data_IF_380834938425
#
_entry.id   IF_380834938425
#
_cell.length_a   1.000
_cell.length_b   1.000
_cell.length_c   1.000
_cell.angle_alpha   90.00
_cell.angle_beta   90.00
_cell.angle_gamma   90.00
#
_symmetry.space_group_name_H-M   'P 1'
#
loop_
_entity.id
_entity.type
_entity.pdbx_description
1 polymer ?
#
# COMPACT_ATOMS: atom_id res chain seq x y z
N UNK A 1 -66.95 0.69 2.29
CA UNK A 1 -66.06 2.00 3.24
C UNK A 1 -65.09 1.31 4.69
N UNK A 2 -64.07 1.12 5.17
CA UNK A 2 -62.71 1.15 4.10
C UNK A 2 -62.37 -0.35 4.00
N UNK A 3 -61.87 -0.84 3.06
CA UNK A 3 -60.94 -0.43 2.71
C UNK A 3 -59.32 -0.48 3.08
N UNK A 4 -58.86 -1.50 2.85
CA UNK A 4 -57.28 -1.63 3.47
C UNK A 4 -56.36 -2.42 2.23
N UNK A 5 -55.53 -1.28 2.05
CA UNK A 5 -55.03 -1.26 0.86
C UNK A 5 -53.95 -2.09 0.95
N UNK A 6 -53.69 -2.75 -0.67
CA UNK A 6 -52.22 -3.69 -0.18
C UNK A 6 -51.19 -2.54 -0.03
N UNK A 7 -50.20 -2.83 0.73
CA UNK A 7 -48.88 -2.42 1.24
C UNK A 7 -47.56 -3.23 -0.19
N UNK A 8 -47.04 -2.28 -0.82
CA UNK A 8 -46.42 -1.92 -1.83
C UNK A 8 -45.20 -3.21 -1.17
N UNK A 9 -44.62 -4.34 -1.90
CA UNK A 9 -43.38 -5.08 -1.60
C UNK A 9 -42.60 -4.17 -1.95
N UNK A 10 -41.49 -3.67 -1.39
CA UNK A 10 -40.66 -2.69 -1.52
C UNK A 10 -39.12 -3.74 -1.21
N UNK A 11 -38.15 -3.35 -2.95
CA UNK A 11 -37.21 -4.18 -3.19
C UNK A 11 -36.09 -3.26 -2.70
N UNK A 12 -35.23 -4.22 -2.27
CA UNK A 12 -33.87 -3.83 -1.24
C UNK A 12 -32.74 -2.94 -2.15
N UNK A 13 -33.00 -2.48 -3.20
CA UNK A 13 -32.20 -1.99 -4.17
C UNK A 13 -31.37 -1.13 -3.04
N UNK A 14 -30.26 -1.37 -2.41
CA UNK A 14 -29.59 -0.21 -1.60
C UNK A 14 -28.79 0.59 -2.78
N UNK A 15 -29.47 1.68 -2.86
CA UNK A 15 -28.75 2.80 -3.75
C UNK A 15 -27.84 3.15 -3.17
N UNK A 16 -26.73 2.51 -4.04
CA UNK A 16 -25.38 3.52 -4.07
C UNK A 16 -25.40 4.61 -3.56
N UNK A 17 -25.05 5.41 -2.37
CA UNK A 17 -25.21 6.68 -1.83
C UNK A 17 -23.97 7.71 -3.18
N UNK A 18 -24.61 7.68 -4.11
CA UNK A 18 -23.63 8.95 -4.87
C UNK A 18 -22.50 9.83 -3.78
N UNK A 19 -21.48 9.84 -4.22
CA UNK A 19 -20.56 10.75 -3.58
C UNK A 19 -21.30 12.44 -3.59
N UNK A 20 -20.88 13.10 -2.51
CA UNK A 20 -20.97 14.47 -2.16
C UNK A 20 -20.23 15.43 -3.44
N UNK A 21 -19.26 15.03 -4.11
CA UNK A 21 -18.93 15.68 -5.58
C UNK A 21 -19.66 15.45 -7.19
N UNK A 22 -20.47 14.08 -6.61
CA UNK A 22 -21.21 14.02 -7.93
C UNK A 22 -22.67 14.89 -8.25
N UNK A 23 -23.26 15.60 -7.25
CA UNK A 23 -23.87 16.89 -7.47
C UNK A 23 -24.14 18.22 -7.89
N UNK A 24 -22.22 18.31 -8.09
CA UNK A 24 -21.84 19.54 -8.79
C UNK A 24 -22.22 19.25 -9.52
N UNK A 25 -22.07 17.94 -10.47
CA UNK A 25 -21.56 17.77 -12.02
C UNK A 25 -23.06 18.00 -12.62
N UNK A 26 -24.37 17.92 -12.18
CA UNK A 26 -25.70 18.11 -12.80
C UNK A 26 -26.34 19.11 -12.61
N UNK A 27 -25.46 20.16 -11.68
CA UNK A 27 -26.24 21.40 -12.05
C UNK A 27 -25.76 22.39 -13.03
N UNK A 28 -24.11 21.98 -13.16
CA UNK A 28 -23.35 22.44 -14.24
C UNK A 28 -24.15 22.03 -15.54
N UNK A 29 -24.60 21.36 -15.46
CA UNK A 29 -24.96 20.23 -17.32
C UNK A 29 -26.41 21.34 -17.58
N UNK A 30 -26.93 21.76 -16.71
CA UNK A 30 -28.16 23.14 -17.50
C UNK A 30 -28.10 23.74 -17.31
N UNK A 31 -26.82 24.18 -16.63
CA UNK A 31 -26.55 26.14 -16.88
C UNK A 31 -25.83 26.16 -18.56
N UNK A 32 -25.08 24.94 -18.87
CA UNK A 32 -24.51 24.93 -20.11
C UNK A 32 -24.95 24.97 -21.49
N UNK A 33 -26.80 24.00 -21.54
CA UNK A 33 -27.45 24.13 -22.53
C UNK A 33 -28.20 25.61 -22.67
N UNK A 34 -27.92 26.00 -21.46
CA UNK A 34 -28.85 27.72 -21.48
C UNK A 34 -27.67 28.86 -22.15
N UNK A 35 -26.24 28.28 -22.18
CA UNK A 35 -25.35 29.33 -22.40
C UNK A 35 -25.69 29.18 -24.31
N UNK A 36 -25.46 27.92 -24.29
CA UNK A 36 -24.77 27.34 -25.44
C UNK A 36 -26.30 27.97 -26.47
N UNK A 37 -27.40 27.67 -26.08
CA UNK A 37 -28.82 28.04 -27.26
C UNK A 37 -28.74 29.79 -27.09
N UNK A 38 -28.05 30.57 -25.87
CA UNK A 38 -27.70 31.93 -26.16
C UNK A 38 -26.97 32.41 -27.17
N UNK A 39 -25.67 31.65 -27.31
CA UNK A 39 -24.20 32.06 -28.07
C UNK A 39 -24.45 31.66 -29.78
N UNK A 40 -25.58 30.64 -30.10
CA UNK A 40 -25.60 30.71 -31.27
C UNK A 40 -26.35 31.73 -32.25
N UNK A 41 -26.74 32.76 -31.49
CA UNK A 41 -27.54 34.13 -31.63
C UNK A 41 -26.38 35.56 -32.56
N UNK A 42 -25.13 35.48 -32.32
CA UNK A 42 -24.05 36.13 -32.02
C UNK A 42 -22.96 35.68 -33.10
N UNK A 43 -23.22 34.93 -33.86
CA UNK A 43 -21.85 34.40 -34.68
C UNK A 43 -21.42 35.37 -35.97
N UNK A 44 -19.90 36.44 -35.11
CA UNK A 44 -19.61 37.36 -36.21
C UNK A 44 -18.42 37.79 -35.66
N UNK A 45 -17.35 36.96 -34.77
CA UNK A 45 -16.10 37.27 -34.09
C UNK A 45 -15.49 35.94 -33.44
N UNK A 46 -15.40 34.93 -33.81
CA UNK A 46 -14.49 33.68 -32.91
C UNK A 46 -13.29 33.04 -34.51
N UNK A 47 -12.98 33.64 -34.80
CA UNK A 47 -11.60 33.08 -35.71
C UNK A 47 -10.00 33.13 -34.76
N UNK A 48 -10.18 34.52 -33.61
CA UNK A 48 -8.95 34.50 -32.96
C UNK A 48 -8.90 33.27 -31.85
N UNK A 49 -9.41 33.35 -31.33
CA UNK A 49 -10.06 32.84 -29.58
C UNK A 49 -9.26 30.95 -29.37
N UNK A 50 -10.22 30.61 -30.76
CA UNK A 50 -9.62 29.13 -31.02
C UNK A 50 -8.14 28.38 -31.75
N UNK A 51 -8.04 29.19 -32.53
CA UNK A 51 -6.04 29.67 -33.24
C UNK A 51 -5.45 29.55 -32.14
N UNK A 52 -5.75 30.24 -30.73
CA UNK A 52 -4.72 30.83 -30.05
C UNK A 52 -4.88 29.85 -28.72
N UNK A 53 -5.86 29.05 -28.38
CA UNK A 53 -6.18 28.11 -27.43
C UNK A 53 -5.63 26.90 -28.20
N UNK A 54 -5.81 26.44 -29.51
CA UNK A 54 -5.24 25.43 -30.35
C UNK A 54 -3.50 25.75 -30.48
N UNK A 55 -2.98 27.08 -30.56
CA UNK A 55 -1.48 26.60 -30.54
C UNK A 55 -1.28 26.87 -29.31
N UNK A 56 -1.73 27.31 -28.05
CA UNK A 56 -1.13 26.99 -26.73
C UNK A 56 -0.93 25.32 -26.16
N UNK A 57 -2.41 24.71 -27.00
CA UNK A 57 -2.83 23.50 -26.31
C UNK A 57 -1.05 23.04 -27.49
N UNK A 58 -0.91 22.65 -28.82
CA UNK A 58 -0.32 22.05 -29.00
C UNK A 58 1.52 22.53 -28.68
N UNK A 59 1.61 23.40 -28.11
CA UNK A 59 2.65 24.19 -27.57
C UNK A 59 3.12 22.83 -25.69
N UNK A 60 2.10 23.02 -25.35
CA UNK A 60 1.74 22.24 -24.05
C UNK A 60 1.76 20.58 -24.19
N UNK A 61 1.13 20.39 -25.46
CA UNK A 61 1.66 18.80 -26.18
C UNK A 61 3.33 18.54 -26.44
N UNK A 62 3.49 19.71 -27.26
CA UNK A 62 5.09 19.52 -27.75
C UNK A 62 6.14 19.63 -26.24
N UNK A 63 5.91 20.19 -25.64
CA UNK A 63 6.40 20.17 -24.71
C UNK A 63 6.66 18.94 -23.52
N UNK A 64 5.57 18.58 -23.36
CA UNK A 64 5.55 17.29 -22.75
C UNK A 64 5.76 16.16 -23.47
N UNK A 65 5.62 16.12 -24.48
CA UNK A 65 6.60 15.20 -25.88
C UNK A 65 8.26 15.40 -25.22
N UNK A 66 9.02 16.31 -25.35
CA UNK A 66 10.15 16.59 -25.47
C UNK A 66 10.75 16.32 -23.65
N UNK A 67 10.16 16.89 -22.44
CA UNK A 67 10.61 16.47 -21.39
C UNK A 67 9.76 14.89 -21.08
N UNK A 68 9.20 13.65 -22.05
CA UNK A 68 8.49 12.61 -21.39
C UNK A 68 10.20 11.84 -22.50
N UNK A 69 10.91 12.20 -23.77
CA UNK A 69 11.67 12.18 -24.34
C UNK A 69 13.24 12.24 -23.40
N UNK A 70 13.31 13.19 -22.87
CA UNK A 70 14.41 13.50 -20.90
C UNK A 70 14.19 12.33 -20.57
N UNK A 71 12.97 11.68 -19.74
CA UNK A 71 12.94 10.95 -18.86
C UNK A 71 13.16 10.11 -19.37
N UNK A 72 12.37 9.65 -20.47
CA UNK A 72 12.69 7.99 -21.05
C UNK A 72 14.22 7.89 -21.22
N UNK A 73 14.79 8.92 -21.49
CA UNK A 73 16.83 9.14 -21.75
C UNK A 73 17.22 8.97 -20.26
N UNK A 74 17.04 9.59 -18.99
CA UNK A 74 17.20 9.20 -17.40
C UNK A 74 16.63 7.95 -17.47
N UNK A 75 15.41 7.26 -17.58
CA UNK A 75 15.65 6.09 -16.98
C UNK A 75 16.31 5.15 -17.38
N UNK A 76 16.99 5.30 -18.82
CA UNK A 76 17.95 3.99 -19.47
C UNK A 76 19.11 4.54 -19.17
N UNK A 77 19.56 6.06 -18.70
CA UNK A 77 21.08 6.10 -17.94
C UNK A 77 20.67 5.42 -17.04
N UNK A 78 20.19 5.86 -15.63
CA UNK A 78 20.17 4.81 -14.48
C UNK A 78 19.79 3.29 -14.66
N UNK A 79 19.09 2.37 -15.67
CA UNK A 79 19.26 1.18 -15.58
C UNK A 79 20.33 0.55 -16.68
N UNK A 80 21.34 1.33 -17.42
CA UNK A 80 22.41 0.77 -17.60
C UNK A 80 23.79 1.56 -16.79
N UNK A 81 23.45 2.20 -15.73
CA UNK A 81 24.75 2.71 -14.65
C UNK A 81 25.46 3.78 -15.94
N UNK A 82 25.05 4.19 -16.91
CA UNK A 82 26.06 4.88 -17.81
C UNK A 82 26.14 6.75 -16.92
N UNK A 83 26.89 7.14 -16.59
CA UNK A 83 27.45 7.94 -15.48
C UNK A 83 27.49 9.35 -16.35
N UNK A 84 28.20 8.74 -17.67
CA UNK A 84 28.00 9.70 -18.76
C UNK A 84 26.92 10.52 -19.39
N UNK A 85 26.28 9.40 -19.80
CA UNK A 85 24.68 10.27 -20.44
C UNK A 85 23.76 10.71 -19.08
N UNK A 86 24.09 10.23 -17.60
CA UNK A 86 23.53 11.02 -16.64
C UNK A 86 24.18 12.21 -16.16
N UNK A 87 25.43 12.44 -16.43
CA UNK A 87 26.21 13.84 -16.21
C UNK A 87 25.76 14.80 -17.75
N UNK A 88 25.53 14.33 -18.71
CA UNK A 88 24.59 15.09 -19.89
C UNK A 88 23.42 15.32 -19.76
N UNK A 89 22.43 15.13 -18.80
CA UNK A 89 21.11 15.71 -18.45
C UNK A 89 21.19 16.60 -17.69
N UNK A 90 21.82 16.81 -16.57
CA UNK A 90 22.05 17.66 -15.85
C UNK A 90 22.07 18.99 -16.61
N UNK A 91 21.29 20.19 -16.07
CA UNK A 91 21.80 21.96 -16.30
C UNK A 91 22.56 22.05 -15.57
N UNK A 92 22.85 22.88 -16.01
CA UNK A 92 24.65 23.22 -15.25
C UNK A 92 24.16 24.50 -13.67
N UNK A 93 23.07 24.26 -14.05
CA UNK A 93 22.57 24.79 -12.51
C UNK A 93 21.84 23.72 -11.67
N UNK A 94 21.90 23.23 -11.71
CA UNK A 94 21.41 21.35 -11.46
C UNK A 94 21.39 21.61 -9.81
N UNK A 95 20.65 20.94 -8.59
CA UNK A 95 20.67 21.63 -7.19
C UNK A 95 21.96 20.81 -7.14
N UNK A 96 22.93 20.71 -5.79
CA UNK A 96 24.12 20.58 -5.86
C UNK A 96 23.37 19.04 -4.60
N UNK A 97 24.77 18.19 -5.42
CA UNK A 97 24.78 16.57 -5.29
C UNK A 97 23.83 15.70 -5.88
N UNK A 98 22.92 16.06 -6.58
CA UNK A 98 21.93 15.91 -7.44
C UNK A 98 22.32 14.46 -8.75
N UNK A 99 23.28 14.93 -9.74
CA UNK A 99 24.05 14.12 -9.80
C UNK A 99 24.57 12.45 -8.88
N UNK A 100 25.57 13.29 -8.05
CA UNK A 100 26.02 12.72 -7.53
C UNK A 100 24.87 11.38 -6.51
N UNK A 101 23.83 11.62 -6.72
CA UNK A 101 22.88 10.63 -5.69
C UNK A 101 22.38 10.09 -7.12
N UNK A 102 22.23 10.68 -8.24
CA UNK A 102 21.73 9.86 -9.14
C UNK A 102 22.84 8.80 -9.67
N UNK A 103 24.23 9.19 -9.85
CA UNK A 103 24.82 7.94 -9.72
C UNK A 103 24.96 7.24 -9.11
N UNK A 104 25.13 7.38 -7.73
CA UNK A 104 24.80 5.94 -6.54
C UNK A 104 23.93 5.75 -7.01
N UNK A 105 22.85 6.07 -7.44
CA UNK A 105 20.85 5.16 -7.71
C UNK A 105 21.38 4.24 -8.42
N UNK A 106 21.84 4.98 -9.82
CA UNK A 106 22.22 4.29 -11.08
C UNK A 106 23.15 2.80 -10.63
N UNK A 107 24.06 2.89 -10.28
CA UNK A 107 24.87 1.79 -9.36
C UNK A 107 24.37 0.81 -8.41
N UNK A 108 23.24 1.23 -7.88
CA UNK A 108 22.49 0.51 -6.81
C UNK A 108 21.60 -0.52 -7.79
N UNK A 109 20.44 0.58 -8.78
CA UNK A 109 19.45 -0.55 -9.12
C UNK A 109 19.50 -1.36 -9.95
N UNK A 110 21.55 -1.13 -10.96
CA UNK A 110 21.81 -2.38 -11.19
C UNK A 110 21.63 -3.84 -11.13
N UNK A 111 21.86 -4.05 -9.76
CA UNK A 111 21.97 -4.89 -8.83
C UNK A 111 20.55 -5.35 -8.61
N UNK A 112 19.39 -5.27 -8.83
CA UNK A 112 17.80 -5.53 -9.28
C UNK A 112 17.78 -6.05 -10.42
N UNK A 113 17.05 -7.17 -10.44
CA UNK A 113 16.26 -7.44 -11.74
C UNK A 113 15.38 -6.93 -11.97
N UNK A 114 14.81 -5.43 -12.25
CA UNK A 114 13.30 -5.00 -12.72
C UNK A 114 13.05 -5.89 -13.74
N UNK A 115 11.67 -6.01 -14.31
CA UNK A 115 11.31 -6.35 -14.59
C UNK A 115 11.04 -5.10 -15.78
N UNK A 116 10.57 -3.77 -15.06
CA UNK A 116 10.27 -2.68 -15.53
C UNK A 116 10.54 -1.47 -14.73
N UNK A 117 10.85 -0.41 -15.44
CA UNK A 117 11.39 0.72 -14.78
C UNK A 117 11.28 1.82 -15.88
N UNK A 118 10.65 3.08 -16.06
CA UNK A 118 10.55 4.02 -16.28
C UNK A 118 9.83 5.23 -15.89
N UNK A 119 10.25 6.71 -16.13
CA UNK A 119 9.57 7.71 -15.51
C UNK A 119 8.55 8.46 -16.66
N UNK A 120 7.13 8.26 -16.30
CA UNK A 120 6.10 8.96 -17.15
C UNK A 120 5.80 10.38 -16.55
N UNK A 121 5.05 10.88 -17.15
CA UNK A 121 4.47 12.23 -16.90
C UNK A 121 3.09 12.28 -16.56
N UNK A 122 2.54 11.91 -15.56
CA UNK A 122 1.65 11.66 -14.86
C UNK A 122 -0.04 13.00 -15.32
N UNK A 123 -1.17 12.14 -15.16
CA UNK A 123 -1.93 12.86 -15.25
C UNK A 123 -2.58 13.77 -14.06
N UNK A 124 -2.45 15.10 -13.35
CA UNK A 124 -2.39 15.78 -12.20
C UNK A 124 -1.89 17.06 -12.36
N UNK A 125 -2.13 18.02 -11.69
CA UNK A 125 -1.30 19.69 -11.35
C UNK A 125 0.03 19.47 -10.95
N UNK A 126 0.67 20.18 -12.36
CA UNK A 126 1.49 20.91 -11.77
C UNK A 126 2.43 20.96 -10.84
N UNK A 127 3.54 21.53 -10.19
CA UNK A 127 3.94 22.12 -8.70
C UNK A 127 4.49 23.41 -9.37
N UNK A 128 3.67 24.49 -8.35
CA UNK A 128 4.27 25.09 -8.69
C UNK A 128 5.94 25.79 -8.41
N UNK A 129 6.18 26.25 -9.90
CA UNK A 129 8.16 26.67 -9.21
C UNK A 129 8.05 27.92 -9.02
N UNK A 130 9.01 28.37 -7.73
CA UNK A 130 9.19 29.15 -6.81
C UNK A 130 9.52 30.23 -7.90
N UNK A 131 9.23 31.57 -8.13
CA UNK A 131 10.30 32.28 -8.99
C UNK A 131 11.53 33.01 -8.81
N UNK A 132 11.99 32.81 -7.47
CA UNK A 132 13.30 32.88 -6.75
C UNK A 132 13.77 31.87 -7.53
N UNK A 133 13.56 30.59 -8.05
CA UNK A 133 14.19 29.59 -8.48
C UNK A 133 14.16 29.69 -10.08
N UNK A 134 12.81 30.09 -9.88
CA UNK A 134 13.19 30.39 -12.17
C UNK A 134 14.40 31.66 -12.20
N UNK A 135 14.17 32.61 -11.26
CA UNK A 135 15.34 33.74 -11.54
C UNK A 135 16.39 33.26 -11.07
N UNK A 136 16.94 32.40 -10.12
CA UNK A 136 18.07 32.15 -10.17
C UNK A 136 18.69 30.76 -11.38
N UNK A 137 17.51 30.47 -11.78
CA UNK A 137 18.21 29.80 -12.91
C UNK A 137 18.44 30.55 -14.32
N UNK A 138 17.57 31.35 -14.14
CA UNK A 138 17.54 32.65 -15.64
C UNK A 138 17.49 31.50 -16.95
N UNK A 139 16.74 30.09 -16.95
CA UNK A 139 16.41 29.44 -17.79
C UNK A 139 15.25 30.06 -19.08
N UNK A 140 15.51 29.38 -20.10
CA UNK A 140 14.28 30.26 -21.02
C UNK A 140 12.80 30.03 -20.02
N UNK A 141 12.91 28.58 -19.51
CA UNK A 141 11.36 28.25 -19.14
C UNK A 141 12.34 26.77 -18.09
N UNK A 142 11.03 27.19 -17.32
CA UNK A 142 11.27 26.47 -15.74
C UNK A 142 9.92 25.57 -15.68
N UNK A 143 10.24 23.90 -15.76
CA UNK A 143 9.07 22.97 -15.41
C UNK A 143 9.02 22.18 -13.90
N UNK A 144 7.76 22.06 -13.51
CA UNK A 144 7.78 20.79 -12.72
C UNK A 144 6.53 20.28 -12.64
N UNK A 145 6.64 18.97 -13.90
CA UNK A 145 5.72 17.85 -14.60
C UNK A 145 5.25 17.42 -13.22
N UNK A 146 3.66 16.70 -13.09
CA UNK A 146 3.54 15.90 -12.17
C UNK A 146 4.46 14.55 -12.54
N UNK A 147 5.49 14.00 -12.62
CA UNK A 147 6.11 12.67 -12.72
C UNK A 147 6.07 11.68 -11.70
N UNK A 148 5.73 10.88 -12.37
CA UNK A 148 5.68 9.21 -11.45
C UNK A 148 6.93 8.56 -11.68
N UNK A 149 7.96 7.58 -10.89
CA UNK A 149 8.77 6.67 -11.79
C UNK A 149 7.37 5.23 -11.28
N UNK A 150 7.61 4.50 -12.56
CA UNK A 150 7.36 3.18 -12.77
C UNK A 150 8.33 2.47 -12.91
N UNK A 151 7.60 1.33 -12.10
CA UNK A 151 8.42 0.11 -11.88
C UNK A 151 8.24 -1.25 -11.67
N UNK A 152 8.55 -2.50 -11.91
CA UNK A 152 8.29 -4.03 -11.32
C UNK A 152 9.67 -4.95 -11.15
N UNK A 153 9.64 -5.68 -10.22
CA UNK A 153 10.67 -6.46 -10.07
C UNK A 153 10.24 -7.87 -10.02
N UNK A 154 9.32 -8.13 -9.50
CA UNK A 154 8.18 -9.55 -9.80
C UNK A 154 6.87 -9.55 -9.83
N UNK A 155 6.32 -8.19 -9.85
CA UNK A 155 5.06 -7.29 -9.79
C UNK A 155 4.35 -7.65 -11.52
N UNK A 156 2.96 -8.16 -11.38
CA UNK A 156 2.42 -8.83 -12.38
C UNK A 156 2.13 -7.34 -13.28
N UNK A 157 1.81 -6.45 -12.53
CA UNK A 157 1.86 -4.92 -13.09
C UNK A 157 2.67 -3.78 -12.46
N UNK A 158 3.40 -2.62 -13.39
CA UNK A 158 3.69 -2.13 -12.70
C UNK A 158 2.86 -1.22 -11.60
N UNK A 159 3.85 -0.78 -10.39
CA UNK A 159 3.45 0.24 -9.63
C UNK A 159 4.03 1.32 -9.81
N UNK A 160 3.84 2.65 -9.46
CA UNK A 160 4.05 4.01 -9.68
C UNK A 160 4.12 5.08 -8.32
N UNK A 161 5.00 5.71 -8.27
CA UNK A 161 5.65 6.62 -7.72
C UNK A 161 6.60 7.60 -7.79
N UNK A 162 5.67 9.03 -6.67
CA UNK A 162 5.63 10.35 -7.19
C UNK A 162 7.46 10.67 -7.22
N UNK A 163 7.85 11.34 -8.05
CA UNK A 163 9.13 12.38 -8.84
C UNK A 163 8.88 13.95 -8.24
N UNK A 164 9.34 14.28 -7.16
CA UNK A 164 9.07 15.70 -7.31
C UNK A 164 10.27 16.76 -7.94
N UNK A 165 9.95 16.36 -9.34
CA UNK A 165 10.85 16.88 -10.55
C UNK A 165 11.05 18.44 -10.77
N UNK A 166 12.42 19.18 -11.11
CA UNK A 166 11.96 20.46 -11.62
C UNK A 166 13.08 20.02 -13.08
N UNK A 167 12.42 20.45 -14.17
CA UNK A 167 13.44 20.42 -15.40
C UNK A 167 13.54 22.16 -15.92
N UNK A 168 14.73 22.19 -16.88
CA UNK A 168 14.67 23.80 -17.18
C UNK A 168 14.90 23.11 -18.78
N UNK A 169 14.39 24.72 -19.60
CA UNK A 169 15.22 24.58 -20.89
C UNK A 169 15.72 25.89 -21.37
N UNK A 170 16.60 25.30 -21.99
CA UNK A 170 17.86 26.26 -22.64
C UNK A 170 17.68 26.60 -24.36
N UNK A 171 17.64 26.76 -25.23
CA UNK A 171 17.22 26.85 -27.01
C UNK A 171 15.62 25.98 -26.51
N UNK A 172 16.62 24.92 -27.42
CA UNK A 172 15.71 23.43 -27.76
C UNK A 172 15.97 22.37 -26.91
N UNK A 173 16.80 21.93 -25.80
CA UNK A 173 17.29 21.62 -24.73
C UNK A 173 16.16 21.65 -22.87
N UNK A 174 15.39 20.26 -23.11
CA UNK A 174 15.46 20.68 -21.80
C UNK A 174 16.59 19.52 -20.79
N UNK A 175 17.11 20.18 -19.80
CA UNK A 175 17.39 19.25 -18.41
C UNK A 175 17.22 18.86 -17.26
N UNK A 176 17.43 18.14 -16.46
CA UNK A 176 17.01 18.03 -15.27
C UNK A 176 18.30 18.76 -14.31
N UNK A 177 17.06 19.76 -13.12
CA UNK A 177 17.26 20.30 -12.35
C UNK A 177 17.48 19.92 -10.98
N UNK A 178 16.50 19.65 -10.31
CA UNK A 178 16.33 18.94 -9.11
C UNK A 178 14.82 17.93 -9.00
N UNK A 179 15.31 16.76 -8.26
CA UNK A 179 13.99 15.49 -7.97
C UNK A 179 13.77 16.20 -6.59
N UNK A 180 13.64 17.32 -5.62
CA UNK A 180 13.61 17.36 -4.51
C UNK A 180 13.13 18.98 -4.02
N UNK A 181 13.27 19.86 -4.83
CA UNK A 181 12.43 21.18 -4.95
C UNK A 181 11.35 21.51 -5.34
N UNK A 182 10.63 21.58 -4.25
CA UNK A 182 9.51 22.38 -4.39
C UNK A 182 9.08 22.94 -3.19
N UNK A 183 8.40 24.12 -3.30
CA UNK A 183 8.04 25.33 -1.77
C UNK A 183 7.15 24.88 -0.75
N UNK A 184 6.36 23.94 -0.85
CA UNK A 184 5.15 23.48 0.15
C UNK A 184 5.90 21.58 0.02
N UNK A 185 5.34 21.77 1.28
CA UNK A 185 5.97 20.41 1.88
C UNK A 185 5.04 18.85 1.04
N UNK A 186 4.24 19.35 0.35
CA UNK A 186 3.38 18.16 -0.15
C UNK A 186 3.71 17.13 -1.13
N UNK A 187 4.72 17.77 -2.02
CA UNK A 187 5.01 16.32 -3.01
C UNK A 187 6.49 16.32 -2.55
N UNK A 188 6.76 15.16 -1.97
CA UNK A 188 8.10 14.27 -2.18
C UNK A 188 8.74 13.68 -3.25
N UNK A 189 9.73 13.29 -3.37
CA UNK A 189 10.33 12.40 -4.21
C UNK A 189 10.25 11.13 -3.22
N UNK A 190 9.64 10.04 -3.72
CA UNK A 190 9.09 8.71 -3.13
C UNK A 190 11.22 8.27 -3.67
N UNK A 191 11.62 7.05 -2.06
CA UNK A 191 12.76 6.72 -2.18
C UNK A 191 12.22 5.26 -2.07
N UNK A 192 13.32 4.60 -2.79
CA UNK A 192 13.63 2.95 -3.12
C UNK A 192 14.23 2.52 -2.19
N UNK A 193 14.80 1.19 -1.33
CA UNK A 193 16.02 0.57 -1.36
C UNK A 193 17.37 1.23 -1.69
N UNK A 194 17.62 0.80 -2.67
CA UNK A 194 18.04 1.75 -4.02
C UNK A 194 18.45 3.05 -3.84
N UNK A 195 18.04 3.76 -3.05
CA UNK A 195 18.19 5.16 -2.93
C UNK A 195 19.01 5.07 -1.53
N UNK A 196 19.03 3.83 -0.70
CA UNK A 196 19.63 4.53 0.96
C UNK A 196 20.86 3.38 0.57
N UNK A 197 21.19 2.76 -0.26
CA UNK A 197 22.92 1.68 -0.63
C UNK A 197 22.66 0.78 -1.19
N UNK A 198 23.98 -0.06 -1.96
CA UNK A 198 23.42 -0.77 -2.46
C UNK A 198 22.68 -1.97 -1.95
N UNK A 199 22.42 -2.96 -2.94
CA UNK A 199 21.16 -4.21 -2.65
C UNK A 199 21.46 -5.21 -2.82
N UNK A 200 21.13 -6.56 -2.47
CA UNK A 200 21.22 -7.59 -2.87
C UNK A 200 19.60 -8.43 -2.75
N UNK A 201 19.35 -9.12 -3.70
CA UNK A 201 18.36 -9.45 -3.86
C UNK A 201 18.23 -11.34 -3.98
N UNK A 202 17.22 -11.98 -3.45
CA UNK A 202 17.27 -13.63 -3.93
C UNK A 202 15.47 -13.34 -4.53
N UNK A 203 15.67 -14.47 -5.43
CA UNK A 203 14.55 -14.59 -6.23
C UNK A 203 14.34 -16.03 -5.36
N UNK A 204 13.25 -16.35 -5.28
CA UNK A 204 12.27 -17.74 -4.95
C UNK A 204 11.53 -18.32 -5.40
N UNK A 205 11.11 -19.53 -6.36
CA UNK A 205 10.34 -20.01 -6.60
C UNK A 205 9.25 -20.53 -5.50
N UNK A 206 7.95 -19.97 -5.59
CA UNK A 206 7.05 -19.94 -4.47
C UNK A 206 6.07 -20.97 -5.03
N UNK A 207 5.80 -21.55 -6.47
CA UNK A 207 5.20 -22.82 -6.67
C UNK A 207 4.10 -21.78 -7.75
N UNK A 208 3.55 -22.41 -8.78
CA UNK A 208 2.35 -22.49 -9.72
C UNK A 208 2.61 -20.98 -10.53
N UNK A 209 4.18 -21.39 -11.16
CA UNK A 209 4.65 -20.47 -11.95
C UNK A 209 4.89 -19.02 -11.42
N UNK A 210 5.01 -18.71 -10.08
CA UNK A 210 5.13 -17.27 -9.26
C UNK A 210 6.63 -17.38 -8.96
N UNK A 211 6.84 -16.21 -8.67
CA UNK A 211 8.44 -15.61 -8.19
C UNK A 211 8.29 -15.02 -7.28
N UNK A 212 8.72 -14.99 -5.94
CA UNK A 212 8.34 -13.81 -4.31
C UNK A 212 9.95 -13.82 -4.48
N UNK A 213 10.33 -12.59 -4.12
CA UNK A 213 11.73 -11.81 -4.26
C UNK A 213 12.23 -11.74 -2.67
N UNK A 214 13.30 -11.12 -2.16
CA UNK A 214 13.86 -10.78 -1.01
C UNK A 214 14.93 -10.08 -1.78
N UNK A 215 14.53 -8.70 -0.76
CA UNK A 215 15.60 -7.40 -1.10
C UNK A 215 16.36 -6.88 0.05
N UNK A 216 17.54 -6.52 0.60
CA UNK A 216 17.89 -5.80 1.28
C UNK A 216 19.19 -5.14 1.12
N UNK A 217 19.78 -4.84 2.14
CA UNK A 217 21.41 -4.45 1.97
C UNK A 217 22.33 -5.11 2.13
N UNK A 218 23.58 -5.38 1.94
CA UNK A 218 24.66 -6.50 1.97
C UNK A 218 24.44 -6.95 3.55
N UNK A 219 24.54 -5.79 4.43
CA UNK A 219 24.88 -5.96 5.87
C UNK A 219 23.52 -6.79 6.51
N UNK A 220 22.54 -7.08 5.97
CA UNK A 220 21.25 -7.82 5.88
C UNK A 220 21.47 -9.10 5.89
N UNK A 221 22.21 -9.43 4.66
CA UNK A 221 22.25 -10.92 3.62
C UNK A 221 22.22 -11.70 4.52
N UNK A 222 21.81 -12.13 5.65
CA UNK A 222 22.03 -13.49 6.33
C UNK A 222 20.34 -13.24 6.62
N UNK A 223 19.32 -12.48 6.90
CA UNK A 223 18.40 -12.46 6.89
C UNK A 223 17.92 -11.98 5.73
N UNK A 224 18.06 -11.56 4.68
CA UNK A 224 17.66 -12.08 3.15
C UNK A 224 17.64 -13.14 2.97
N UNK A 225 18.37 -14.39 3.21
CA UNK A 225 18.59 -15.56 2.72
C UNK A 225 17.87 -15.97 4.02
N UNK A 226 17.44 -16.25 4.87
CA UNK A 226 16.28 -16.74 5.98
C UNK A 226 14.94 -16.72 5.07
N UNK A 227 14.71 -15.25 5.10
CA UNK A 227 13.43 -14.53 4.78
C UNK A 227 13.04 -15.45 3.27
N UNK A 228 14.31 -15.37 2.35
CA UNK A 228 14.32 -16.23 1.48
C UNK A 228 13.65 -17.64 1.49
N UNK A 229 14.29 -18.60 2.33
CA UNK A 229 14.27 -19.95 2.83
C UNK A 229 12.60 -20.13 3.06
N UNK A 230 12.21 -19.07 3.80
CA UNK A 230 11.03 -19.38 4.77
C UNK A 230 9.70 -18.99 3.64
N UNK A 231 9.91 -18.13 2.48
CA UNK A 231 8.89 -17.78 1.45
C UNK A 231 7.92 -19.15 1.32
N UNK A 232 8.53 -20.41 0.38
CA UNK A 232 7.68 -21.01 0.21
C UNK A 232 6.54 -22.05 0.62
N UNK A 233 7.25 -22.14 2.01
CA UNK A 233 6.39 -22.69 3.07
C UNK A 233 5.24 -21.71 3.68
N UNK A 234 6.27 -20.52 3.62
CA UNK A 234 4.10 -19.28 3.80
C UNK A 234 3.47 -19.18 2.46
N UNK A 235 4.34 -19.14 1.57
CA UNK A 235 2.92 -19.00 0.47
C UNK A 235 2.56 -19.86 0.65
N UNK A 236 2.47 -21.18 0.64
CA UNK A 236 1.63 -22.71 1.19
C UNK A 236 0.58 -22.74 2.13
N UNK A 237 1.16 -21.56 3.14
CA UNK A 237 0.17 -22.15 4.34
C UNK A 237 -0.81 -20.52 4.62
N UNK A 238 -0.34 -19.34 3.44
CA UNK A 238 -1.39 -18.66 3.20
C UNK A 238 -2.44 -18.74 2.41
N UNK A 239 -1.95 -19.61 1.11
CA UNK A 239 -2.84 -20.45 0.10
C UNK A 239 -3.67 -21.19 0.60
N UNK A 240 -3.16 -22.46 1.75
CA UNK A 240 -4.05 -23.16 2.22
C UNK A 240 -5.27 -22.71 2.85
N UNK A 241 -5.05 -21.46 3.86
CA UNK A 241 -5.97 -20.94 4.87
C UNK A 241 -6.50 -19.73 4.09
N UNK A 242 -6.20 -18.50 3.13
CA UNK A 242 -6.85 -17.74 2.38
C UNK A 242 -7.48 -18.48 1.07
N UNK A 243 -7.16 -19.05 0.59
CA UNK A 243 -7.43 -19.53 -0.75
C UNK A 243 -6.88 -19.30 -1.80
N UNK A 244 -6.65 -19.70 -3.21
CA UNK A 244 -5.91 -19.42 -4.49
C UNK A 244 -6.10 -18.27 -4.96
N UNK A 245 -6.95 -17.56 -4.14
CA UNK A 245 -7.43 -16.47 -5.25
C UNK A 245 -6.57 -14.87 -4.63
N UNK A 246 -5.27 -15.00 -4.89
CA UNK A 246 -4.26 -14.02 -4.49
C UNK A 246 -3.11 -13.97 -5.68
N UNK A 247 -1.84 -12.95 -5.17
CA UNK A 247 -1.14 -13.05 -5.98
C UNK A 247 -0.14 -14.40 -6.16
N UNK A 248 -0.13 -15.20 -4.79
CA UNK A 248 0.60 -16.35 -4.85
C UNK A 248 2.83 -16.25 -4.37
N UNK A 249 2.58 -15.12 -4.28
CA UNK A 249 4.26 -14.44 -4.32
C UNK A 249 4.20 -13.26 -3.32
N UNK A 250 5.48 -13.22 -2.91
CA UNK A 250 5.71 -11.47 -2.25
C UNK A 250 6.92 -10.81 -2.60
N UNK A 251 6.77 -9.61 -2.49
CA UNK A 251 7.77 -8.62 -2.45
C UNK A 251 8.45 -8.70 -1.46
N UNK A 252 9.80 -8.79 -0.40
CA UNK A 252 9.77 -8.59 1.12
C UNK A 252 10.70 -7.88 1.06
N UNK A 253 11.05 -6.31 2.01
CA UNK A 253 11.97 -6.02 1.67
C UNK A 253 12.42 -5.88 3.08
N UNK A 254 14.03 -5.48 3.52
CA UNK A 254 14.82 -5.29 4.98
C UNK A 254 14.99 -4.34 4.70
N UNK A 255 14.56 -3.04 5.35
CA UNK A 255 15.33 -2.06 5.47
C UNK A 255 16.75 -2.15 6.76
N UNK A 256 17.41 -1.22 6.09
CA UNK A 256 19.08 -1.20 6.32
C UNK A 256 18.83 0.08 7.89
N UNK A 257 18.09 1.32 7.53
CA UNK A 257 17.96 2.47 8.62
C UNK A 257 16.47 2.44 9.09
N UNK A 258 16.14 3.00 9.96
CA UNK A 258 15.15 3.36 10.22
C UNK A 258 14.90 4.73 9.22
N UNK A 259 14.93 5.71 8.74
CA UNK A 259 15.09 6.71 7.27
C UNK A 259 14.54 5.59 6.30
N UNK A 260 14.96 4.40 5.87
CA UNK A 260 15.00 4.23 5.14
C UNK A 260 13.02 3.20 5.16
N UNK A 261 13.33 2.80 6.34
CA UNK A 261 11.72 1.78 6.99
C UNK A 261 10.88 3.06 6.77
N UNK A 262 11.18 4.49 7.46
CA UNK A 262 9.99 5.00 6.95
C UNK A 262 9.69 6.03 6.20
N UNK A 263 10.37 6.04 4.80
CA UNK A 263 10.63 6.89 3.83
C UNK A 263 9.66 5.01 2.86
N UNK A 264 10.01 3.92 3.12
CA UNK A 264 8.89 2.89 2.47
C UNK A 264 7.97 2.94 2.59
N UNK A 265 7.36 3.05 4.38
CA UNK A 265 6.32 2.56 4.99
C UNK A 265 5.25 3.81 5.24
N UNK A 266 6.18 4.68 5.43
CA UNK A 266 5.56 6.22 6.12
C UNK A 266 5.16 6.80 7.46
N UNK A 267 5.11 7.86 7.79
CA UNK A 267 5.91 8.44 8.95
C UNK A 267 4.99 7.77 10.23
N UNK A 268 3.43 7.00 10.00
CA UNK A 268 3.05 7.25 10.91
C UNK A 268 3.30 5.55 11.84
N UNK A 269 4.14 4.41 11.21
CA UNK A 269 4.65 3.46 11.82
C UNK A 269 6.21 3.67 12.17
N UNK A 270 6.40 3.27 13.21
CA UNK A 270 7.81 3.37 13.70
C UNK A 270 8.71 1.59 14.23
N UNK A 271 9.51 1.65 12.97
CA UNK A 271 10.44 0.97 13.33
C UNK A 271 11.32 0.52 14.34
N UNK A 272 11.24 1.04 15.13
CA UNK A 272 11.49 0.37 16.49
C UNK A 272 10.34 -0.65 16.92
N UNK A 273 9.15 -0.69 17.20
CA UNK A 273 8.51 -1.01 17.40
C UNK A 273 7.56 -2.17 16.19
N UNK A 274 7.58 -1.80 15.73
CA UNK A 274 7.11 -2.93 14.04
C UNK A 274 8.23 -3.62 13.87
N UNK A 275 7.66 -4.85 13.65
CA UNK A 275 8.90 -5.93 13.22
C UNK A 275 8.72 -5.87 11.32
N UNK A 276 7.82 -5.48 10.98
CA UNK A 276 7.54 -5.60 9.91
C UNK A 276 5.61 -5.13 9.45
N UNK A 277 5.60 -4.52 7.89
CA UNK A 277 4.39 -4.23 7.81
C UNK A 277 4.47 -4.51 6.13
N UNK A 278 3.20 -5.16 6.01
CA UNK A 278 2.24 -5.39 4.51
C UNK A 278 2.10 -3.66 4.21
N UNK A 279 2.93 -3.45 2.77
CA UNK A 279 2.51 -2.42 2.58
C UNK A 279 1.65 -2.22 1.10
N UNK A 280 0.60 -1.57 0.54
CA UNK A 280 0.57 -1.31 -1.03
C UNK A 280 0.25 -0.74 -1.35
N UNK A 281 0.82 0.26 -2.59
CA UNK A 281 0.47 1.79 -3.51
C UNK A 281 -0.22 2.18 -4.15
N UNK A 282 -1.64 0.97 -4.44
CA UNK A 282 -2.76 1.42 -5.26
C UNK A 282 -3.47 0.07 -4.81
N UNK A 283 -5.04 0.34 -4.08
CA UNK A 283 -6.31 -0.87 -4.25
C UNK A 283 -7.39 -0.12 -5.14
N UNK A 284 -7.84 -0.94 -5.99
CA UNK A 284 -9.05 -0.57 -6.41
C UNK A 284 -9.96 -1.87 -6.19
N UNK A 285 -10.89 -2.01 -5.27
CA UNK A 285 -11.52 -2.91 -5.01
C UNK A 285 -12.99 -3.00 -6.05
N UNK A 286 -12.98 -2.34 -6.85
CA UNK A 286 -14.24 -2.54 -7.74
C UNK A 286 -13.44 -3.99 -8.50
N UNK A 287 -12.47 -3.67 -9.02
CA UNK A 287 -11.95 -4.77 -10.04
C UNK A 287 -10.82 -5.89 -8.81
N UNK A 288 -11.00 -5.49 -7.68
CA UNK A 288 -10.28 -6.36 -6.34
C UNK A 288 -8.58 -6.50 -7.16
N UNK A 289 -8.10 -5.08 -7.62
CA UNK A 289 -6.79 -5.15 -7.91
C UNK A 289 -5.65 -4.31 -7.28
N UNK A 290 -4.51 -4.67 -6.82
CA UNK A 290 -3.87 -4.07 -6.07
C UNK A 290 -2.31 -3.98 -6.57
N UNK A 291 -1.92 -3.24 -6.63
CA UNK A 291 -0.38 -3.01 -6.87
C UNK A 291 0.60 -2.33 -5.92
N UNK A 292 2.02 -2.56 -6.20
CA UNK A 292 3.20 -2.27 -5.31
C UNK A 292 2.93 -2.49 -3.97
N UNK A 293 2.05 -4.51 -4.10
CA UNK A 293 2.56 -4.87 -2.61
C UNK A 293 3.50 -4.98 -2.01
N UNK A 294 4.08 -4.79 -0.78
CA UNK A 294 5.59 -4.99 -0.06
C UNK A 294 5.61 -5.24 1.25
N UNK A 295 6.07 -6.44 1.87
CA UNK A 295 6.33 -6.65 3.40
C UNK A 295 7.96 -6.27 3.34
N UNK A 296 7.67 -4.80 4.33
CA UNK A 296 8.85 -4.38 4.92
C UNK A 296 9.19 -4.65 6.20
N UNK A 297 10.40 -5.20 6.31
CA UNK A 297 10.78 -5.70 7.74
C UNK A 297 11.48 -4.41 7.92
N UNK A 298 11.53 -3.94 9.38
CA UNK A 298 12.21 -2.94 9.83
C UNK A 298 14.05 -3.73 10.06
N UNK A 299 14.80 -2.33 10.84
CA UNK A 299 16.10 -2.86 11.01
C UNK A 299 16.44 -3.49 11.94
N UNK A 300 15.53 -2.99 12.88
CA UNK A 300 16.04 -4.08 14.52
C UNK A 300 15.49 -5.34 14.12
N UNK A 301 14.30 -5.82 13.05
CA UNK A 301 14.20 -7.40 12.57
C UNK A 301 15.51 -7.99 12.54
N UNK A 302 16.26 -7.79 12.35
CA UNK A 302 17.50 -8.66 11.87
C UNK A 302 17.76 -9.53 12.92
N UNK A 303 18.60 -9.01 14.03
CA UNK A 303 18.92 -8.80 15.11
C UNK A 303 18.33 -9.41 16.36
N UNK A 304 16.28 -9.19 15.90
CA UNK A 304 16.02 -9.28 17.21
C UNK A 304 14.82 -10.85 17.21
N UNK A 305 14.70 -10.93 15.75
CA UNK A 305 13.95 -12.14 15.51
C UNK A 305 14.41 -13.15 15.54
N UNK A 306 14.12 -14.40 16.37
CA UNK A 306 14.49 -15.94 16.41
C UNK A 306 13.34 -16.48 14.91
N UNK A 307 13.86 -17.61 14.83
CA UNK A 307 13.81 -18.54 13.92
C UNK A 307 11.79 -18.61 13.99
N UNK A 308 11.56 -18.93 15.22
CA UNK A 308 10.27 -19.30 15.16
C UNK A 308 9.50 -17.61 15.25
N UNK A 309 9.78 -16.25 15.38
CA UNK A 309 8.79 -15.52 15.44
C UNK A 309 9.32 -14.56 14.14
N UNK A 310 10.29 -14.99 13.40
CA UNK A 310 10.89 -14.17 11.97
C UNK A 310 10.08 -15.26 10.99
N UNK A 311 8.92 -16.58 11.35
CA UNK A 311 8.33 -17.30 10.35
C UNK A 311 6.59 -16.67 10.81
N UNK A 312 7.02 -16.85 11.86
CA UNK A 312 5.41 -16.08 12.14
C UNK A 312 4.85 -14.90 11.64
N UNK A 313 6.09 -13.79 11.92
CA UNK A 313 5.68 -12.37 11.13
C UNK A 313 5.84 -12.55 9.78
N UNK A 314 6.43 -13.43 8.63
CA UNK A 314 6.31 -13.48 7.94
C UNK A 314 4.64 -14.37 6.97
N UNK A 315 4.28 -14.85 7.71
CA UNK A 315 3.18 -15.60 7.49
C UNK A 315 1.88 -14.55 8.02
N UNK A 316 2.46 -13.76 8.97
CA UNK A 316 1.34 -12.63 9.49
C UNK A 316 1.07 -11.76 8.11
N UNK A 317 2.06 -11.06 7.83
CA UNK A 317 2.07 -10.25 6.76
C UNK A 317 1.57 -10.79 5.49
N UNK A 318 2.20 -11.72 5.21
CA UNK A 318 1.75 -12.75 3.78
C UNK A 318 0.12 -12.40 3.59
N UNK A 319 -0.56 -12.91 4.97
CA UNK A 319 -1.87 -12.63 4.76
C UNK A 319 -2.44 -11.43 4.56
N UNK A 320 -2.00 -10.48 4.93
CA UNK A 320 -2.29 -8.87 4.82
C UNK A 320 -2.06 -8.96 3.07
N UNK A 321 -1.29 -9.44 2.71
CA UNK A 321 -1.08 -9.60 1.21
C UNK A 321 -2.11 -10.28 0.57
N UNK A 322 -2.56 -11.23 0.84
CA UNK A 322 -3.21 -12.14 0.46
C UNK A 322 -5.22 -11.60 0.45
N UNK A 323 -5.18 -11.24 1.47
CA UNK A 323 -6.11 -10.62 1.78
C UNK A 323 -6.56 -9.08 1.00
N UNK A 324 -5.71 -8.06 0.82
CA UNK A 324 -5.73 -6.80 0.69
C UNK A 324 -7.11 -6.39 -0.50
N UNK A 325 -7.02 -6.97 -1.58
CA UNK A 325 -7.49 -6.96 -2.40
C UNK A 325 -9.02 -7.32 -2.15
N UNK A 326 -9.68 -7.92 -1.15
CA UNK A 326 -11.13 -8.01 -0.92
C UNK A 326 -11.36 -7.64 0.87
N UNK A 327 -10.38 -6.41 1.25
CA UNK A 327 -10.59 -5.92 2.37
C UNK A 327 -10.82 -4.44 2.47
N UNK A 328 -11.66 -3.75 3.47
CA UNK A 328 -11.21 -2.58 3.55
C UNK A 328 -10.89 -1.87 5.07
N UNK A 329 -10.21 -0.81 5.26
CA UNK A 329 -9.86 0.02 5.73
C UNK A 329 -11.24 0.36 7.03
N UNK A 330 -10.38 0.04 8.35
CA UNK A 330 -12.03 0.85 9.39
C UNK A 330 -12.46 -0.43 9.92
N UNK A 331 -12.45 -1.59 9.26
CA UNK A 331 -12.88 -3.00 10.01
C UNK A 331 -12.13 -3.33 11.35
N UNK A 332 -12.90 -4.04 12.22
CA UNK A 332 -12.57 -4.40 13.33
C UNK A 332 -11.49 -4.78 13.37
N UNK A 333 -10.24 -4.56 14.10
CA UNK A 333 -8.86 -4.96 14.43
C UNK A 333 -8.68 -6.30 14.91
N UNK A 334 -9.46 -6.80 15.94
CA UNK A 334 -9.21 -8.53 15.93
C UNK A 334 -9.66 -9.46 15.07
N UNK A 335 -10.03 -8.62 14.03
CA UNK A 335 -10.80 -9.83 12.94
C UNK A 335 -9.59 -9.57 12.22
N UNK A 336 -9.37 -8.40 11.48
CA UNK A 336 -8.30 -8.23 10.47
C UNK A 336 -6.61 -8.74 11.36
N UNK A 337 -6.19 -8.45 12.31
CA UNK A 337 -4.91 -9.23 13.27
C UNK A 337 -5.14 -10.44 13.64
N UNK A 338 -6.36 -10.41 14.08
CA UNK A 338 -6.28 -11.96 14.42
C UNK A 338 -6.45 -13.17 13.73
N UNK A 339 -7.31 -12.93 12.80
CA UNK A 339 -6.78 -13.58 11.58
C UNK A 339 -5.27 -14.08 10.96
N UNK A 340 -4.52 -13.15 10.85
CA UNK A 340 -3.22 -12.85 11.02
C UNK A 340 -2.47 -13.60 11.62
N UNK A 341 -2.50 -13.03 12.77
CA UNK A 341 -2.03 -13.91 13.96
C UNK A 341 -2.33 -15.36 14.17
N UNK A 342 -3.83 -16.06 13.82
CA UNK A 342 -4.01 -17.03 13.44
C UNK A 342 -3.07 -18.16 12.52
N UNK A 343 -3.05 -17.73 11.70
CA UNK A 343 -2.07 -17.87 10.21
C UNK A 343 -0.64 -18.21 10.41
N UNK A 344 0.15 -16.99 11.29
CA UNK A 344 1.34 -17.12 11.95
C UNK A 344 1.39 -18.82 12.34
N UNK A 345 0.36 -18.66 13.22
CA UNK A 345 0.94 -19.96 14.39
C UNK A 345 0.45 -21.32 14.06
N UNK A 346 -0.68 -21.44 13.05
CA UNK A 346 -1.48 -22.31 12.06
C UNK A 346 -0.39 -23.68 11.58
N UNK A 347 -0.41 -24.91 12.66
CA UNK A 347 0.14 -25.61 12.37
C UNK A 347 1.91 -25.70 12.34
N UNK A 348 2.01 -25.31 13.39
CA UNK A 348 3.82 -24.99 14.08
C UNK A 348 4.11 -26.57 14.53
N UNK A 349 2.98 -26.12 15.62
CA UNK A 349 2.59 -26.88 16.67
C UNK A 349 3.51 -26.45 18.32
N UNK A 350 3.38 -25.18 18.43
CA UNK A 350 3.65 -24.39 19.30
C UNK A 350 2.73 -24.67 19.95
N UNK A 351 3.30 -24.51 21.39
CA UNK A 351 2.07 -24.33 22.29
C UNK A 351 1.30 -23.47 22.48
N UNK A 352 0.14 -23.32 22.84
CA UNK A 352 -0.80 -22.00 23.22
C UNK A 352 0.22 -21.16 24.18
N UNK A 353 0.14 -21.38 25.24
CA UNK A 353 0.67 -20.80 25.89
C UNK A 353 1.99 -19.82 25.76
N UNK A 354 2.87 -20.91 24.78
CA UNK A 354 3.78 -19.94 23.88
C UNK A 354 3.32 -18.89 22.77
N UNK A 355 2.20 -18.99 22.16
CA UNK A 355 1.54 -18.24 21.24
C UNK A 355 1.82 -17.03 21.77
N UNK A 356 0.60 -16.98 22.89
CA UNK A 356 -0.50 -16.04 23.98
C UNK A 356 -0.13 -15.91 24.94
N UNK A 357 1.48 -15.70 25.47
CA UNK A 357 2.20 -14.99 26.54
C UNK A 357 1.44 -14.26 27.55
N UNK A 358 1.26 -13.01 27.20
CA UNK A 358 0.70 -11.73 27.93
C UNK A 358 -0.58 -12.48 28.53
N UNK A 359 -1.38 -13.39 27.13
CA UNK A 359 -3.14 -13.25 27.76
C UNK A 359 -3.23 -14.55 28.97
N UNK A 360 -2.28 -15.64 29.09
CA UNK A 360 -2.23 -16.45 29.87
C UNK A 360 -1.50 -15.91 31.11
N UNK A 361 -0.69 -15.05 31.27
CA UNK A 361 -0.36 -14.21 32.64
C UNK A 361 -1.48 -13.53 33.35
N UNK A 362 -2.59 -12.92 31.91
CA UNK A 362 -4.09 -12.02 32.21
C UNK A 362 -4.92 -13.04 32.89
N UNK A 363 -4.72 -14.45 32.31
CA UNK A 363 -5.85 -15.31 32.56
C UNK A 363 -5.87 -15.53 33.89
N UNK A 364 -4.29 -16.33 34.30
CA UNK A 364 -4.04 -16.35 36.12
C UNK A 364 -4.11 -15.36 36.75
N UNK A 365 -4.23 -14.33 36.63
CA UNK A 365 -4.38 -13.02 37.34
C UNK A 365 -5.58 -12.81 37.76
N UNK A 366 -6.59 -12.64 36.44
CA UNK A 366 -7.40 -11.93 36.48
C UNK A 366 -9.11 -13.05 35.68
N UNK A 367 -8.73 -14.12 35.52
CA UNK A 367 -9.31 -14.58 34.98
C UNK A 367 -9.50 -14.63 33.31
N UNK A 368 -10.24 -15.35 32.33
CA UNK A 368 -10.26 -15.06 30.80
C UNK A 368 -10.99 -13.92 30.37
N UNK A 369 -10.72 -13.06 29.42
CA UNK A 369 -11.59 -12.02 29.03
C UNK A 369 -13.19 -12.39 28.43
N UNK A 370 -13.97 -11.30 28.88
CA UNK A 370 -15.13 -11.54 29.04
C UNK A 370 -15.80 -10.93 27.59
N UNK A 371 -15.02 -9.63 26.54
CA UNK A 371 -15.23 -8.85 25.99
C UNK A 371 -14.50 -8.93 24.74
N UNK A 372 -14.51 -8.47 23.59
CA UNK A 372 -13.48 -8.30 22.32
C UNK A 372 -11.93 -6.96 22.64
N UNK A 373 -11.41 -7.53 22.64
CA UNK A 373 -10.42 -6.31 22.28
C UNK A 373 -11.05 -4.88 21.37
N UNK A 374 -10.90 -3.78 21.89
CA UNK A 374 -11.38 -2.39 21.12
C UNK A 374 -9.98 -2.21 20.01
N UNK A 375 -10.21 -1.76 19.15
CA UNK A 375 -9.91 -1.24 18.16
C UNK A 375 -8.50 -0.37 18.67
N UNK A 376 -8.62 0.27 19.37
CA UNK A 376 -7.55 1.45 20.41
C UNK A 376 -6.43 0.56 21.21
N UNK A 377 -7.09 -0.33 22.09
CA UNK A 377 -5.82 -1.62 22.66
C UNK A 377 -5.31 -1.77 21.61
N UNK A 378 -5.15 -2.58 20.29
CA UNK A 378 -3.94 -2.01 19.51
C UNK A 378 -2.97 -1.35 19.26
N UNK A 379 -3.68 -0.07 20.05
CA UNK A 379 -2.81 1.34 19.24
C UNK A 379 -2.30 1.13 20.70
N UNK A 380 -1.88 0.69 21.50
CA UNK A 380 -0.95 0.64 22.64
C UNK A 380 0.25 0.08 22.55
N UNK A 381 1.17 0.64 22.75
CA UNK A 381 2.73 0.02 22.90
C UNK A 381 2.63 -1.07 24.11
N UNK A 382 3.89 -2.15 24.42
CA UNK A 382 4.08 -3.01 25.38
C UNK A 382 2.64 -3.30 25.94
N UNK A 383 2.61 -4.32 27.23
CA UNK A 383 1.44 -5.11 27.00
C UNK A 383 0.16 -5.03 27.08
N UNK A 384 -0.21 -3.69 26.93
CA UNK A 384 -2.11 -3.48 27.00
C UNK A 384 -2.04 -3.69 24.98
N UNK A 385 -1.23 -4.01 23.70
CA UNK A 385 -1.11 -4.33 22.61
C UNK A 385 -1.11 -5.71 22.08
N UNK A 386 -0.15 -5.98 22.94
CA UNK A 386 0.27 -7.61 22.92
C UNK A 386 -0.66 -8.78 23.74
N UNK A 387 -1.63 -8.19 24.96
CA UNK A 387 -2.92 -8.60 25.25
C UNK A 387 -4.04 -8.69 23.86
N UNK A 388 -4.15 -7.49 23.40
CA UNK A 388 -4.93 -7.40 22.69
C UNK A 388 -4.55 -8.11 21.59
N UNK A 389 -3.43 -8.26 21.13
CA UNK A 389 -3.13 -9.21 19.72
C UNK A 389 -3.02 -10.99 20.16
N UNK A 390 -2.76 -11.12 21.34
CA UNK A 390 -2.91 -12.68 21.68
C UNK A 390 -4.21 -13.06 21.66
N UNK A 391 -5.34 -11.89 22.53
CA UNK A 391 -6.79 -12.46 22.55
C UNK A 391 -7.18 -12.02 21.23
N UNK A 392 -7.08 -11.39 20.11
CA UNK A 392 -7.48 -11.32 19.04
C UNK A 392 -6.80 -12.69 17.82
N UNK A 393 -5.94 -13.45 18.51
CA UNK A 393 -5.46 -14.58 17.92
C UNK A 393 -6.46 -15.88 18.58
N UNK A 394 -6.63 -15.35 20.12
CA UNK A 394 -7.18 -16.96 20.68
C UNK A 394 -9.28 -16.70 20.12
N UNK A 395 -9.23 -15.45 19.84
CA UNK A 395 -10.81 -15.78 19.15
C UNK A 395 -10.45 -16.69 17.75
N UNK A 396 -10.02 -16.17 17.05
CA UNK A 396 -9.57 -16.96 15.69
C UNK A 396 -9.31 -18.29 15.45
N UNK A 397 -8.43 -18.56 17.33
CA UNK A 397 -7.97 -19.95 17.29
C UNK A 397 -9.40 -20.79 17.80
N UNK A 398 -10.14 -20.52 18.39
CA UNK A 398 -11.08 -20.86 18.76
C UNK A 398 -12.33 -20.94 17.70
N UNK A 399 -12.66 -19.93 17.02
CA UNK A 399 -13.18 -20.18 15.44
C UNK A 399 -12.68 -21.47 14.66
N UNK A 400 -11.28 -21.44 14.35
CA UNK A 400 -11.01 -22.78 13.50
C UNK A 400 -11.25 -23.85 14.26
N UNK A 401 -10.60 -24.02 15.98
CA UNK A 401 -11.16 -25.17 16.14
C UNK A 401 -13.07 -25.37 16.51
N UNK A 402 -13.52 -24.59 16.41
CA UNK A 402 -15.05 -25.24 17.17
C UNK A 402 -15.64 -25.05 15.49
N UNK A 403 -15.45 -24.90 14.76
CA UNK A 403 -16.08 -23.92 13.13
C UNK A 403 -15.44 -24.56 11.88
N UNK A 404 -13.95 -24.86 12.54
CA UNK A 404 -13.34 -25.20 11.14
C UNK A 404 -12.87 -23.71 10.51
N UNK A 405 -11.40 -24.16 9.80
CA UNK A 405 -10.89 -22.86 9.00
C UNK A 405 -11.28 -22.45 7.99
N UNK A 406 -12.50 -22.69 7.21
CA UNK A 406 -13.33 -22.22 6.28
C UNK A 406 -14.23 -21.37 6.65
N UNK A 407 -14.74 -21.66 7.92
CA UNK A 407 -15.76 -20.80 8.76
C UNK A 407 -15.24 -19.89 9.03
N UNK A 408 -13.93 -19.84 9.67
CA UNK A 408 -12.95 -18.94 9.99
C UNK A 408 -13.01 -17.29 9.02
N UNK A 409 -12.52 -18.14 7.52
CA UNK A 409 -12.10 -17.26 6.50
C UNK A 409 -13.60 -16.77 5.99
N UNK A 410 -14.05 -17.31 6.14
CA UNK A 410 -15.82 -16.45 5.47
C UNK A 410 -15.97 -15.28 6.49
N UNK A 411 -15.79 -15.72 7.64
CA UNK A 411 -16.30 -15.02 8.82
C UNK A 411 -15.46 -13.88 8.72
N UNK A 412 -14.22 -13.89 8.24
CA UNK A 412 -12.79 -12.72 8.39
C UNK A 412 -13.83 -11.90 6.98
N UNK A 413 -13.93 -12.44 5.75
CA UNK A 413 -14.75 -11.94 4.80
C UNK A 413 -15.82 -11.01 4.85
N UNK A 414 -16.48 -11.55 5.58
CA UNK A 414 -17.94 -10.51 5.97
C UNK A 414 -18.22 -9.64 6.96
N UNK A 415 -16.60 -9.94 8.02
CA UNK A 415 -16.12 -8.53 8.54
C UNK A 415 -15.36 -7.32 8.32
N UNK A 416 -14.56 -8.02 7.48
CA UNK A 416 -13.46 -7.24 6.88
C UNK A 416 -13.61 -6.35 5.63
N UNK A 417 -14.78 -6.14 6.37
CA UNK A 417 -15.60 -4.81 4.89
C UNK A 417 -15.86 -3.57 5.35
N UNK A 418 -15.46 -3.16 6.85
CA UNK A 418 -15.09 -1.80 6.75
C UNK A 418 -16.17 -2.14 8.14
N UNK A 419 -16.44 -0.44 8.90
CA UNK A 419 -16.72 -0.49 10.35
C UNK A 419 -17.73 -1.38 10.54
N UNK A 420 -17.83 -2.35 11.73
CA UNK A 420 -18.97 -2.70 11.99
C UNK A 420 -19.40 -2.44 13.33
N UNK A 421 -20.52 -2.31 13.48
CA UNK A 421 -21.01 -2.00 14.81
C UNK A 421 -21.63 -3.35 15.32
N UNK A 422 -21.51 -3.02 17.10
CA UNK A 422 -21.78 -4.67 17.62
C UNK A 422 -23.30 -5.35 17.24
N UNK A 423 -24.54 -4.68 16.42
CA UNK A 423 -25.37 -5.30 15.64
C UNK A 423 -24.96 -6.24 14.46
N UNK A 424 -24.04 -5.37 13.50
CA UNK A 424 -23.47 -5.87 12.71
C UNK A 424 -22.84 -7.41 12.61
N UNK A 425 -21.53 -7.16 13.99
CA UNK A 425 -21.28 -8.03 14.24
C UNK A 425 -21.56 -9.40 14.57
N UNK A 426 -23.05 -9.52 15.63
CA UNK A 426 -23.78 -10.08 15.96
C UNK A 426 -24.41 -10.80 14.72
N UNK A 427 -25.12 -9.94 14.09
CA UNK A 427 -25.25 -10.42 12.43
C UNK A 427 -24.84 -11.55 11.56
N UNK A 428 -23.47 -11.19 11.68
CA UNK A 428 -22.51 -12.03 10.89
C UNK A 428 -21.86 -13.15 11.74
N UNK A 429 -22.00 -13.17 13.05
CA UNK A 429 -21.78 -14.20 13.89
C UNK A 429 -23.12 -15.12 13.86
N UNK A 430 -24.26 -14.83 13.66
CA UNK A 430 -25.52 -15.43 13.27
C UNK A 430 -25.40 -16.30 11.97
N UNK A 431 -25.00 -15.65 11.07
CA UNK A 431 -25.08 -16.30 9.86
C UNK A 431 -24.18 -16.79 9.25
N UNK A 432 -22.94 -17.03 9.86
CA UNK A 432 -21.87 -17.85 9.65
C UNK A 432 -21.65 -18.71 10.33
N UNK A 433 -21.86 -18.72 11.84
CA UNK A 433 -21.54 -19.59 13.04
C UNK A 433 -22.59 -20.13 13.48
N UNK A 434 -24.00 -19.55 13.33
CA UNK A 434 -25.09 -20.18 13.83
C UNK A 434 -25.40 -19.39 15.22
N UNK A 435 -24.51 -18.57 16.07
CA UNK A 435 -24.72 -18.33 17.24
C UNK A 435 -24.75 -16.60 16.93
N UNK A 436 -25.19 -15.94 18.38
CA UNK A 436 -25.57 -14.54 18.32
C UNK A 436 -23.95 -14.40 19.36
N UNK A 437 -23.62 -13.05 19.67
CA UNK A 437 -22.71 -12.29 20.25
C UNK A 437 -22.14 -12.65 21.25
N UNK A 438 -23.06 -12.93 21.85
CA UNK A 438 -23.57 -13.43 23.80
C UNK A 438 -22.64 -14.37 23.54
N UNK A 439 -23.36 -15.70 23.33
CA UNK A 439 -23.45 -17.11 23.52
C UNK A 439 -21.97 -17.79 22.70
N UNK A 440 -21.59 -16.58 21.65
CA UNK A 440 -20.16 -16.54 21.47
C UNK A 440 -19.05 -16.32 22.30
N UNK A 441 -19.50 -15.01 22.88
CA UNK A 441 -18.16 -14.74 23.96
C UNK A 441 -18.21 -15.60 25.27
N UNK A 442 -19.03 -16.06 25.20
CA UNK A 442 -19.27 -16.87 26.21
C UNK A 442 -18.65 -18.22 26.11
N UNK A 443 -18.93 -18.97 24.81
CA UNK A 443 -18.25 -20.17 24.57
C UNK A 443 -16.63 -20.20 24.41
N UNK A 444 -16.26 -18.99 23.96
CA UNK A 444 -14.65 -18.22 23.51
C UNK A 444 -14.14 -18.17 24.83
N UNK A 445 -14.58 -17.59 26.33
CA UNK A 445 -14.16 -16.98 27.01
C UNK A 445 -13.50 -18.83 28.38
N UNK A 446 -14.66 -19.61 27.64
CA UNK A 446 -14.46 -20.95 28.42
C UNK A 446 -13.69 -21.80 27.86
N UNK A 447 -12.83 -21.44 26.53
CA UNK A 447 -12.36 -21.98 25.63
C UNK A 447 -11.23 -21.65 25.95
N UNK A 448 -10.52 -20.25 26.67
CA UNK A 448 -9.55 -19.47 26.92
C UNK A 448 -9.12 -19.87 28.38
N UNK A 449 -10.31 -19.97 29.50
CA UNK A 449 -10.12 -20.50 30.79
C UNK A 449 -9.43 -22.16 30.48
N UNK A 450 -10.06 -23.00 29.47
CA UNK A 450 -9.41 -24.29 29.08
C UNK A 450 -8.39 -24.88 29.12
N UNK A 451 -7.82 -23.46 27.90
CA UNK A 451 -6.56 -23.99 27.27
C UNK A 451 -5.14 -23.21 27.48
N UNK A 452 -5.61 -21.79 28.54
CA UNK A 452 -4.67 -20.73 28.77
C UNK A 452 -4.74 -20.63 30.45
N UNK A 453 -5.40 -21.16 31.04
CA UNK A 453 -5.83 -21.46 32.79
C UNK A 453 -4.88 -22.35 33.50
#
# INVERSE_FOLDING_TARGET
>A
MPASDPSPVTDPTSRRQARPWELAALAGLVLAVVVVLALTGFSRTEQGADGAVGTAQADAEARAAAVQTLLDTWASAVRTNDAARLSGLMDQAAAPGFLAAETRRAGNVAGVEFSDWGYEIAEGAETAVPSSLVDALGADEVWAPAVQLRYAIADESPTRKPVALVVARRGERWALVSDSATVDGDRRTWRGPWDFGPVVSRRVDTGDGQTSVVLGHPENATMVDRLADELPAAVVNATQLWGSNWAGRALVWVAGSQDEFTALVGPNHDGRDIAAVAISDAVDPDSATVTGQRIVFSPASADRLTEVTRRAILRHELIHVAARAETVDRSPMWVLEGYAEYAAYRGTGEAERQIAPALTAQVGAEGPPTEFPEDTDFSGFGERGSVAYETAWSINAFVAEQYGESRLTVLYRTLAVGEADPETVDGRLSDVLGVDADQFRDRWTDWVGAHLG
#
